data_IF_484217072240
#
_entry.id   IF_484217072240
#
_cell.length_a   1.000
_cell.length_b   1.000
_cell.length_c   1.000
_cell.angle_alpha   90.00
_cell.angle_beta   90.00
_cell.angle_gamma   90.00
#
_symmetry.space_group_name_H-M   'P 1'
#
loop_
_entity.id
_entity.type
_entity.pdbx_description
1 polymer ?
#
# COMPACT_ATOMS: atom_id res chain seq x y z
N UNK A 1 -22.09 0.40 11.34
CA UNK A 1 -20.86 -0.09 10.91
C UNK A 1 -20.38 -0.46 10.09
N UNK A 2 -20.34 -0.24 8.90
CA UNK A 2 -19.46 -0.58 7.48
C UNK A 2 -18.13 -1.42 7.90
N UNK A 3 -19.12 -2.75 7.37
CA UNK A 3 -17.74 -4.11 7.68
C UNK A 3 -17.62 -4.55 6.31
N UNK A 4 -17.25 -3.48 5.18
CA UNK A 4 -17.14 -3.87 3.95
C UNK A 4 -15.50 -4.41 3.98
N UNK A 5 -15.50 -5.85 3.00
CA UNK A 5 -14.30 -6.31 3.12
C UNK A 5 -13.30 -5.68 2.31
N UNK A 6 -11.77 -5.26 3.03
CA UNK A 6 -11.04 -4.08 2.55
C UNK A 6 -10.01 -5.09 2.40
N UNK A 7 -9.25 -4.30 1.18
CA UNK A 7 -8.24 -4.70 0.83
C UNK A 7 -6.86 -3.99 1.02
N UNK A 8 -5.38 -4.07 1.15
CA UNK A 8 -4.55 -3.26 1.55
C UNK A 8 -4.27 -3.31 0.32
N UNK A 9 -3.65 -1.88 -0.20
CA UNK A 9 -2.72 -1.33 -0.96
C UNK A 9 -1.63 -0.40 -0.24
N UNK A 10 -0.20 -0.68 -1.02
CA UNK A 10 0.99 0.45 -1.13
C UNK A 10 1.01 1.40 -2.16
N UNK A 11 0.40 2.61 -1.80
CA UNK A 11 0.34 3.48 -2.88
C UNK A 11 1.99 4.47 -2.52
N UNK A 12 2.85 4.72 -4.03
CA UNK A 12 3.82 5.57 -3.91
C UNK A 12 2.99 6.94 -3.92
N UNK A 13 3.46 7.89 -3.51
CA UNK A 13 3.60 9.49 -3.41
C UNK A 13 4.27 9.86 -4.67
N UNK A 14 4.26 11.17 -4.75
CA UNK A 14 5.33 11.99 -5.82
C UNK A 14 6.41 12.05 -4.92
N UNK A 15 6.31 12.31 -3.51
CA UNK A 15 7.74 12.60 -2.45
C UNK A 15 8.65 11.17 -2.68
N UNK A 16 7.93 10.46 -3.48
CA UNK A 16 9.00 9.43 -3.34
C UNK A 16 8.61 8.14 -2.14
N UNK A 17 7.93 8.77 -1.10
CA UNK A 17 7.42 8.08 -0.01
C UNK A 17 6.00 6.87 -0.28
N UNK A 18 5.83 6.04 0.70
CA UNK A 18 5.04 4.85 -0.30
C UNK A 18 4.18 4.83 1.13
N UNK A 19 2.48 4.63 0.98
CA UNK A 19 1.58 5.08 2.28
C UNK A 19 0.81 3.53 1.66
N UNK A 20 0.33 2.79 3.16
CA UNK A 20 -0.34 1.49 3.33
C UNK A 20 -1.61 2.40 3.70
N UNK A 21 -2.70 2.07 2.65
CA UNK A 21 -4.15 2.54 2.76
C UNK A 21 -4.87 1.15 2.28
N UNK A 22 -6.28 1.04 2.83
CA UNK A 22 -7.41 0.37 2.96
C UNK A 22 -8.44 0.69 1.98
N UNK A 23 -8.95 0.13 0.91
CA UNK A 23 -9.65 0.73 0.07
C UNK A 23 -10.63 -1.24 0.19
N UNK A 24 -11.96 -0.55 -0.06
CA UNK A 24 -13.07 -1.52 -0.44
C UNK A 24 -12.47 -2.77 -1.54
N UNK A 25 -12.81 -3.87 -1.22
CA UNK A 25 -12.94 -5.33 -2.04
C UNK A 25 -13.19 -4.50 -4.01
N UNK A 26 -12.14 -4.34 -4.82
CA UNK A 26 -12.37 -4.23 -5.66
C UNK A 26 -11.84 -3.27 -6.49
N UNK A 27 -11.94 -1.52 -5.62
CA UNK A 27 -11.85 -0.76 -5.93
C UNK A 27 -10.01 -0.41 -5.49
N UNK A 28 -9.40 -0.47 -6.35
CA UNK A 28 -7.83 -0.15 -6.83
C UNK A 28 -7.80 1.43 -6.74
N UNK A 29 -6.45 1.61 -5.91
CA UNK A 29 -6.18 3.22 -6.08
C UNK A 29 -5.91 3.51 -7.79
N UNK A 30 -6.59 4.50 -8.02
CA UNK A 30 -7.37 5.84 -9.22
C UNK A 30 -5.79 5.93 -9.50
N UNK A 31 -5.02 6.66 -8.94
CA UNK A 31 -3.36 7.49 -9.68
C UNK A 31 -2.24 6.84 -8.67
N UNK A 32 -1.60 6.58 -9.54
CA UNK A 32 0.21 6.35 -9.12
C UNK A 32 0.45 5.17 -9.12
N UNK A 33 1.45 4.70 -8.59
CA UNK A 33 2.21 3.34 -8.93
C UNK A 33 2.10 3.01 -7.18
N UNK A 34 1.57 1.38 -7.16
CA UNK A 34 0.78 1.12 -6.08
C UNK A 34 1.23 -0.47 -6.03
N UNK A 35 0.90 -1.07 -5.50
CA UNK A 35 1.26 -2.75 -5.40
C UNK A 35 0.16 -3.45 -4.39
N UNK A 36 -0.34 -4.47 -4.46
CA UNK A 36 -1.78 -5.09 -4.61
C UNK A 36 -2.43 -5.85 -5.01
N UNK A 37 -3.68 -6.00 -4.73
CA UNK A 37 -4.06 -6.38 -3.38
C UNK A 37 -3.47 -6.73 -2.41
N UNK A 38 -3.10 -6.73 -1.42
CA UNK A 38 -2.83 -7.47 -0.15
C UNK A 38 -4.21 -7.86 1.04
N UNK A 39 -4.45 -8.98 1.48
CA UNK A 39 -5.47 -9.85 2.46
C UNK A 39 -5.16 -8.64 3.67
N UNK A 40 -3.96 -8.97 4.49
CA UNK A 40 -3.41 -8.64 5.64
C UNK A 40 -2.91 -6.87 5.58
N UNK A 41 -3.37 -6.34 6.57
CA UNK A 41 -2.14 -4.86 6.94
C UNK A 41 -0.70 -5.26 6.98
N UNK A 42 -0.56 -6.59 7.82
CA UNK A 42 0.65 -7.15 8.73
C UNK A 42 1.90 -7.29 6.97
N UNK A 43 0.98 -7.89 5.77
CA UNK A 43 1.53 -8.69 4.50
C UNK A 43 1.67 -6.94 3.98
N UNK A 44 0.79 -6.21 3.50
CA UNK A 44 1.36 -4.84 3.54
C UNK A 44 2.64 -4.36 3.58
N UNK A 45 3.01 -4.26 4.88
CA UNK A 45 4.22 -3.70 5.78
C UNK A 45 5.30 -4.61 5.71
N UNK A 46 5.28 -5.83 5.64
CA UNK A 46 6.68 -6.59 5.03
C UNK A 46 6.85 -6.20 3.90
N UNK A 47 5.73 -6.00 2.94
CA UNK A 47 5.93 -5.62 1.34
C UNK A 47 6.61 -4.30 1.48
N UNK A 48 6.36 -3.22 1.62
CA UNK A 48 6.55 -1.93 1.91
C UNK A 48 8.24 -2.27 2.07
N UNK A 49 8.22 -2.92 3.48
CA UNK A 49 9.87 -2.72 3.61
C UNK A 49 10.47 -3.13 2.70
N UNK A 50 10.11 -4.62 2.08
CA UNK A 50 11.19 -4.93 1.08
C UNK A 50 11.18 -3.94 -0.42
N UNK A 51 10.13 -2.76 -0.58
CA UNK A 51 9.96 -2.00 -1.58
C UNK A 51 11.14 -0.97 -0.86
N UNK A 52 11.19 -0.45 0.16
CA UNK A 52 12.40 0.17 0.91
C UNK A 52 13.38 -0.36 0.62
N UNK A 53 14.04 -1.42 0.93
CA UNK A 53 15.54 -2.10 0.32
C UNK A 53 15.90 -1.91 -0.85
N UNK A 54 14.30 -2.09 -2.00
CA UNK A 54 15.11 -2.40 -3.38
C UNK A 54 15.08 -0.94 -3.79
N UNK A 55 14.92 0.50 -3.09
CA UNK A 55 14.67 1.63 -3.35
C UNK A 55 13.37 2.07 -3.88
N UNK A 56 12.55 1.58 -4.30
CA UNK A 56 11.41 2.01 -4.66
C UNK A 56 10.70 2.74 -4.22
N UNK A 57 10.98 2.65 -2.80
CA UNK A 57 10.06 3.68 -1.36
C UNK A 57 11.15 4.33 -1.00
N UNK A 58 10.92 5.38 -0.25
CA UNK A 58 11.70 6.25 0.45
C UNK A 58 11.46 6.00 1.65
N UNK A 59 12.51 5.42 2.77
CA UNK A 59 11.97 5.06 4.60
C UNK A 59 11.46 7.05 4.87
N UNK A 60 10.66 6.82 5.66
CA UNK A 60 9.77 7.63 6.38
C UNK A 60 10.96 8.23 7.54
N UNK A 61 11.60 9.30 7.41
CA UNK A 61 12.33 10.33 8.69
C UNK A 61 11.87 10.22 9.96
#
# INVERSE_FOLDING_TARGET
MDNSPQNWYIVRENTGICQIIALEKGKPPVNGQYWGPFAERGEAIARRVGLIRAGKCQPIV
#
